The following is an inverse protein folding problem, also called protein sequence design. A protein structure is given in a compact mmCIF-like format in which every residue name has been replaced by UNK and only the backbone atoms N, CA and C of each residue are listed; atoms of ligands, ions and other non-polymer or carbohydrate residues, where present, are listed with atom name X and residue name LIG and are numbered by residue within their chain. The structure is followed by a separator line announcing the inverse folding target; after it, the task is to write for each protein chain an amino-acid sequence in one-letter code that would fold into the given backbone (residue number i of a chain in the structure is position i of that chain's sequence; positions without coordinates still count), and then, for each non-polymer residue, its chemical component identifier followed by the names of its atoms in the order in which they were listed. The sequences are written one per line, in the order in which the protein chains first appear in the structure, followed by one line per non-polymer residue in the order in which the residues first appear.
data_IF_236853458922
#
_entry.id   IF_236853458922
#
_cell.length_a   1.000
_cell.length_b   1.000
_cell.length_c   1.000
_cell.angle_alpha   90.00
_cell.angle_beta   90.00
_cell.angle_gamma   90.00
#
_symmetry.space_group_name_H-M   'P 1'
#
loop_
_entity.id
_entity.type
_entity.pdbx_description
1 polymer ?
#
# COMPACT_ATOMS: atom_id res chain seq x y z
N UNK A 1 -0.46 -2.18 13.67
CA UNK A 1 0.63 -2.34 13.92
C UNK A 1 1.08 -2.10 15.55
N UNK A 2 1.35 -3.13 16.08
CA UNK A 2 2.00 -2.91 17.72
C UNK A 2 3.55 -3.04 17.62
N UNK A 3 4.64 -2.04 17.83
CA UNK A 3 5.98 -2.19 17.76
C UNK A 3 6.54 -2.16 16.87
N UNK A 4 7.54 -3.31 16.30
CA UNK A 4 7.72 -3.87 15.04
C UNK A 4 6.78 -4.91 14.15
N UNK A 5 5.74 -5.30 14.67
CA UNK A 5 4.91 -6.14 14.59
C UNK A 5 3.46 -5.29 13.77
N UNK A 6 3.46 -6.42 12.27
CA UNK A 6 2.54 -5.91 11.78
C UNK A 6 1.35 -7.47 11.48
N UNK A 7 -0.04 -7.03 11.79
CA UNK A 7 -0.91 -8.46 12.14
C UNK A 7 -1.83 -7.91 10.71
N UNK A 8 -2.49 -8.99 9.57
CA UNK A 8 -2.65 -8.96 9.05
C UNK A 8 -3.97 -10.20 8.71
N UNK A 9 -5.36 -10.04 8.82
CA UNK A 9 -6.53 -10.96 9.16
C UNK A 9 -8.07 -10.21 8.08
N UNK A 10 -7.76 -10.99 7.02
CA UNK A 10 -8.83 -10.81 6.07
C UNK A 10 -8.48 -10.39 4.46
N UNK A 11 -9.58 -10.30 3.64
CA UNK A 11 -9.16 -10.22 2.09
C UNK A 11 -9.94 -9.20 1.51
N UNK A 12 -9.21 -8.20 0.39
CA UNK A 12 -9.95 -7.65 -0.34
C UNK A 12 -10.82 -7.83 -1.72
N UNK A 13 -12.11 -8.07 -1.30
CA UNK A 13 -13.30 -9.07 -2.81
C UNK A 13 -13.04 -10.27 -2.60
N UNK A 14 -12.74 -10.78 -1.63
CA UNK A 14 -12.63 -12.39 -1.80
C UNK A 14 -11.38 -12.86 -2.59
N UNK A 15 -10.31 -12.30 -2.38
CA UNK A 15 -9.30 -12.46 -2.52
C UNK A 15 -8.32 -12.19 -4.00
N UNK A 16 -9.59 -11.23 -5.05
CA UNK A 16 -9.32 -11.19 -6.00
C UNK A 16 -8.53 -9.78 -5.95
N UNK A 17 -8.71 -9.33 -5.29
CA UNK A 17 -7.49 -7.46 -5.11
C UNK A 17 -7.00 -7.89 -3.48
N UNK A 18 -6.26 -9.08 -3.79
CA UNK A 18 -4.85 -9.25 -2.12
C UNK A 18 -3.67 -9.16 -3.11
N UNK A 19 -3.42 -9.50 -4.73
CA UNK A 19 -2.16 -9.30 -5.49
C UNK A 19 -1.67 -8.23 -5.83
N UNK A 20 -0.13 -7.85 -6.19
CA UNK A 20 0.21 -6.53 -6.37
C UNK A 20 -0.41 -6.51 -7.90
N UNK A 21 -1.20 -5.46 -8.49
CA UNK A 21 -1.76 -4.96 -9.38
C UNK A 21 -1.05 -4.07 -10.08
N UNK A 22 0.35 -3.78 -9.83
CA UNK A 22 1.28 -2.81 -10.23
C UNK A 22 2.27 -3.70 -11.44
N UNK A 23 2.06 -3.52 -12.65
CA UNK A 23 2.77 -3.45 -13.54
C UNK A 23 4.04 -2.77 -13.75
N UNK A 24 5.17 -3.08 -13.19
CA UNK A 24 6.27 -2.10 -13.22
C UNK A 24 7.04 -1.74 -14.69
N UNK A 25 6.59 -0.88 -15.08
CA UNK A 25 7.51 -0.13 -16.53
C UNK A 25 8.61 0.30 -16.04
N UNK A 26 8.81 -0.06 -15.18
CA UNK A 26 10.37 0.35 -14.34
C UNK A 26 11.81 -0.35 -15.30
N UNK A 27 11.47 -0.57 -16.79
CA UNK A 27 12.11 -0.77 -17.43
C UNK A 27 13.08 0.79 -17.85
N UNK A 28 12.71 1.77 -17.53
CA UNK A 28 13.19 2.55 -18.68
C UNK A 28 13.42 3.61 -17.25
N UNK A 29 12.85 4.16 -16.00
CA UNK A 29 13.42 5.30 -14.90
C UNK A 29 14.45 5.08 -14.29
N UNK A 30 15.73 5.73 -14.87
CA UNK A 30 16.82 5.76 -14.56
C UNK A 30 16.67 7.20 -13.35
N UNK A 31 17.40 6.84 -12.10
CA UNK A 31 17.15 7.60 -11.55
C UNK A 31 17.85 9.03 -11.51
N UNK A 32 17.41 10.33 -11.73
CA UNK A 32 17.87 11.45 -12.23
C UNK A 32 18.43 12.10 -10.73
N UNK A 33 19.38 12.52 -10.31
CA UNK A 33 19.40 13.22 -8.96
C UNK A 33 19.60 14.53 -9.55
N UNK A 34 19.47 15.21 -10.98
CA UNK A 34 19.59 16.32 -10.93
C UNK A 34 18.40 17.38 -10.82
N UNK A 35 17.01 16.32 -11.23
CA UNK A 35 16.17 16.50 -11.31
C UNK A 35 15.33 16.86 -10.05
N UNK A 36 16.06 15.66 -8.84
CA UNK A 36 15.62 15.65 -7.52
C UNK A 36 16.15 17.09 -6.99
N UNK A 37 17.78 17.51 -7.45
CA UNK A 37 18.39 18.58 -6.35
C UNK A 37 17.85 19.91 -7.08
N UNK A 38 17.00 19.88 -8.23
CA UNK A 38 16.50 21.32 -8.73
C UNK A 38 14.99 21.12 -8.76
N UNK A 39 14.12 20.36 -8.13
CA UNK A 39 12.95 20.06 -7.67
C UNK A 39 12.43 20.92 -6.93
N UNK A 40 11.72 21.71 -6.87
CA UNK A 40 10.31 22.81 -6.29
C UNK A 40 10.16 22.69 -4.51
N UNK A 41 10.27 20.95 -3.90
CA UNK A 41 10.10 19.93 -3.29
C UNK A 41 11.55 20.64 -2.14
N UNK A 42 12.90 19.99 -2.93
CA UNK A 42 14.15 20.57 -2.17
C UNK A 42 14.47 21.75 -2.13
N UNK A 43 14.54 22.87 -2.59
CA UNK A 43 14.22 24.48 -2.89
C UNK A 43 13.94 25.12 -1.75
N UNK A 44 12.63 24.08 -1.26
CA UNK A 44 11.93 24.77 0.03
C UNK A 44 12.02 23.76 1.27
N UNK A 45 13.12 22.97 1.26
CA UNK A 45 13.68 22.34 2.81
C UNK A 45 15.17 22.70 2.79
N UNK A 46 15.94 22.33 3.81
CA UNK A 46 17.44 22.31 3.96
C UNK A 46 18.37 21.88 2.95
N UNK A 47 19.17 22.85 2.05
CA UNK A 47 19.59 22.63 1.02
C UNK A 47 20.76 21.31 1.14
N UNK A 48 19.95 19.90 0.11
CA UNK A 48 21.45 18.91 0.89
C UNK A 48 22.53 18.91 -0.32
N UNK A 49 23.18 18.42 -0.08
CA UNK A 49 24.42 18.21 -1.24
C UNK A 49 23.73 17.08 -1.97
N UNK A 50 24.29 17.02 -3.19
CA UNK A 50 24.03 15.49 -3.71
C UNK A 50 24.74 14.20 -3.60
N UNK A 51 25.93 14.05 -2.53
CA UNK A 51 26.21 13.17 -1.40
C UNK A 51 25.47 13.02 -0.34
N UNK A 52 24.32 13.48 0.09
CA UNK A 52 23.59 13.75 1.20
C UNK A 52 22.35 13.11 0.42
N UNK A 53 21.85 13.45 -0.44
CA UNK A 53 20.56 12.87 -1.46
C UNK A 53 20.95 10.96 -1.42
N UNK A 54 22.37 11.06 -2.35
CA UNK A 54 22.49 9.61 -2.51
C UNK A 54 22.45 9.00 -1.26
N UNK A 55 23.21 9.23 -0.36
CA UNK A 55 23.63 8.87 0.83
C UNK A 55 22.21 8.29 1.73
N UNK A 56 21.06 9.22 1.91
CA UNK A 56 19.76 9.52 2.27
C UNK A 56 19.26 8.14 1.20
N UNK A 57 19.19 8.16 -0.13
CA UNK A 57 18.32 7.02 -1.45
C UNK A 57 18.83 5.71 -0.44
N UNK A 58 20.28 5.59 -0.44
CA UNK A 58 20.39 4.19 -0.76
C UNK A 58 20.57 3.39 1.05
N UNK A 59 20.30 4.17 2.24
CA UNK A 59 20.50 4.29 3.46
C UNK A 59 18.76 3.67 3.44
N UNK A 60 18.01 4.22 2.91
CA UNK A 60 16.82 4.13 2.92
C UNK A 60 15.95 3.13 1.85
N UNK A 61 17.00 2.66 0.97
CA UNK A 61 16.62 1.36 0.38
C UNK A 61 16.60 -0.26 0.62
N UNK A 62 15.49 -0.49 0.59
CA UNK A 62 14.89 -1.62 1.40
C UNK A 62 15.32 -2.61 0.06
N UNK A 63 15.81 -3.46 0.43
CA UNK A 63 16.63 -4.85 -0.33
C UNK A 63 15.64 -6.17 -0.08
N UNK A 64 14.68 -6.56 -1.17
CA UNK A 64 13.90 -7.70 -0.64
C UNK A 64 14.78 -8.76 -0.70
N UNK A 65 14.88 -10.12 -0.39
CA UNK A 65 15.68 -11.37 -1.28
C UNK A 65 14.51 -12.46 -2.23
N UNK A 66 14.59 -12.74 -3.21
CA UNK A 66 13.62 -13.62 -3.91
C UNK A 66 13.15 -14.94 -2.73
N UNK A 67 11.69 -14.84 -2.69
CA UNK A 67 11.03 -15.90 -1.29
C UNK A 67 11.37 -17.10 -1.69
N UNK A 68 12.18 -17.87 -2.86
CA UNK A 68 12.24 -19.54 -3.21
C UNK A 68 13.12 -19.39 -2.13
N UNK A 69 14.48 -18.29 -1.69
CA UNK A 69 15.79 -18.44 -1.58
C UNK A 69 15.72 -18.72 0.09
N UNK A 70 15.13 -18.23 0.97
CA UNK A 70 14.25 -18.24 2.04
C UNK A 70 13.78 -19.35 2.91
N UNK A 71 13.08 -20.21 2.56
CA UNK A 71 12.15 -20.72 2.97
C UNK A 71 11.15 -20.61 3.77
N UNK A 72 10.83 -19.07 3.12
CA UNK A 72 9.50 -18.29 3.69
C UNK A 72 8.53 -18.98 3.93
N UNK A 73 7.79 -18.74 4.85
CA UNK A 73 6.12 -19.08 4.96
C UNK A 73 5.25 -17.93 4.49
N UNK A 74 4.45 -18.63 3.67
CA UNK A 74 3.35 -17.47 2.50
C UNK A 74 2.33 -16.81 3.89
N UNK A 75 1.97 -15.64 3.22
CA UNK A 75 1.17 -15.07 3.62
C UNK A 75 -0.22 -15.47 3.30
N UNK A 76 -1.26 -16.19 3.58
CA UNK A 76 -2.51 -16.53 2.71
C UNK A 76 -3.79 -16.15 3.90
N UNK A 77 -3.66 -14.86 3.59
CA UNK A 77 -4.61 -14.47 4.72
C UNK A 77 -6.16 -15.20 4.99
N UNK A 78 -6.66 -15.78 3.52
CA UNK A 78 -8.06 -16.53 3.67
C UNK A 78 -7.60 -17.76 4.42
N UNK A 79 -6.70 -18.63 4.38
CA UNK A 79 -6.36 -19.60 5.43
C UNK A 79 -6.30 -19.12 6.77
N UNK A 80 -5.51 -18.29 6.99
CA UNK A 80 -4.97 -17.58 8.61
C UNK A 80 -4.28 -16.60 8.43
N UNK A 81 -4.40 -15.75 9.28
CA UNK A 81 -3.98 -14.55 9.80
C UNK A 81 -2.20 -14.23 9.69
N UNK A 82 -2.06 -13.56 9.29
CA UNK A 82 -0.49 -13.43 9.14
C UNK A 82 0.02 -12.29 9.78
N UNK A 83 1.52 -12.70 10.64
CA UNK A 83 2.07 -11.42 11.84
C UNK A 83 3.87 -11.87 11.04
N UNK A 84 4.20 -10.61 10.53
CA UNK A 84 5.31 -9.90 10.62
C UNK A 84 5.89 -9.36 11.44
N UNK A 85 7.50 -9.08 11.36
CA UNK A 85 8.14 -8.36 12.04
C UNK A 85 8.49 -7.55 10.85
N UNK A 86 8.14 -6.10 10.93
CA UNK A 86 9.09 -5.49 9.49
C UNK A 86 9.95 -4.76 10.06
N UNK A 87 10.70 -4.75 11.16
CA UNK A 87 12.00 -4.50 11.12
C UNK A 87 13.38 -6.17 10.70
N UNK A 88 12.60 -6.84 10.67
CA UNK A 88 13.63 -7.86 10.50
C UNK A 88 13.22 -8.44 8.99
N UNK A 89 12.08 -8.24 8.69
CA UNK A 89 11.75 -8.82 7.58
C UNK A 89 10.74 -7.47 6.89
N UNK A 90 11.05 -6.12 6.47
CA UNK A 90 10.46 -5.48 6.20
C UNK A 90 9.22 -5.80 4.75
N UNK A 91 10.27 -6.90 4.22
CA UNK A 91 9.30 -7.19 2.64
C UNK A 91 7.86 -8.26 3.12
N UNK A 92 7.73 -8.40 3.83
CA UNK A 92 6.84 -9.00 4.54
C UNK A 92 6.62 -10.46 4.16
N UNK A 93 7.42 -11.44 3.94
CA UNK A 93 7.77 -12.25 3.18
C UNK A 93 7.45 -13.59 4.04
N UNK A 94 7.87 -13.53 5.10
CA UNK A 94 7.89 -14.90 6.05
C UNK A 94 6.39 -14.36 7.61
N UNK A 95 5.71 -15.26 7.26
CA UNK A 95 4.21 -15.39 8.09
C UNK A 95 4.63 -16.33 9.63
N UNK A 96 5.25 -14.98 10.91
CA UNK A 96 5.26 -16.03 11.90
C UNK A 96 4.55 -16.08 12.89
N UNK A 97 3.05 -16.21 12.54
CA UNK A 97 1.66 -16.33 12.79
C UNK A 97 2.05 -17.71 13.94
N UNK A 98 1.48 -17.40 14.80
CA UNK A 98 1.70 -18.76 15.90
C UNK A 98 2.75 -18.92 16.50
N UNK A 99 3.75 -17.88 16.19
CA UNK A 99 4.92 -17.70 17.06
C UNK A 99 4.58 -17.19 18.09
N UNK A 100 3.68 -16.32 18.98
CA UNK A 100 3.74 -15.34 19.85
C UNK A 100 1.95 -15.19 19.89
N UNK A 101 1.42 -16.14 21.17
CA UNK A 101 0.22 -16.48 21.00
C UNK A 101 -0.37 -14.94 22.05
N UNK A 102 0.48 -14.75 22.81
CA UNK A 102 0.41 -12.90 23.36
C UNK A 102 0.14 -11.97 22.52
N UNK A 103 0.87 -12.03 21.31
CA UNK A 103 0.90 -10.76 20.69
C UNK A 103 -0.15 -11.14 19.38
N UNK A 104 -0.73 -12.11 19.43
CA UNK A 104 -1.65 -12.34 18.69
C UNK A 104 -3.48 -12.09 19.52
N UNK A 105 -3.12 -12.03 20.78
CA UNK A 105 -4.29 -11.73 21.38
C UNK A 105 -4.45 -10.35 21.35
N UNK A 106 -3.45 -9.79 21.59
CA UNK A 106 -3.65 -8.00 21.77
C UNK A 106 -4.15 -7.54 20.25
N UNK A 107 -2.95 -8.26 18.86
CA UNK A 107 -3.66 -7.66 17.96
C UNK A 107 -5.18 -8.03 17.53
N UNK A 108 -5.57 -9.14 17.75
CA UNK A 108 -7.17 -9.98 17.66
C UNK A 108 -7.92 -8.72 18.39
N UNK A 109 -7.76 -8.04 20.32
CA UNK A 109 -8.57 -7.44 20.64
C UNK A 109 -8.42 -6.05 20.21
N UNK A 110 -7.29 -5.97 19.53
CA UNK A 110 -7.22 -4.27 19.11
C UNK A 110 -7.88 -4.58 17.43
N UNK A 111 -8.47 -5.53 17.11
CA UNK A 111 -9.34 -5.30 15.41
C UNK A 111 -10.39 -5.19 16.11
N UNK A 112 -10.73 -5.76 16.78
CA UNK A 112 -12.40 -6.14 17.61
C UNK A 112 -12.73 -4.79 18.00
N UNK A 113 -12.02 -4.07 18.76
CA UNK A 113 -12.02 -2.74 19.09
C UNK A 113 -12.78 -1.96 18.21
N UNK A 114 -11.55 -1.70 17.11
CA UNK A 114 -11.76 -1.02 15.64
C UNK A 114 -12.84 -1.28 14.89
N UNK A 115 -13.15 -2.98 14.78
CA UNK A 115 -14.39 -3.08 13.84
C UNK A 115 -15.83 -2.49 15.06
N UNK A 116 -16.08 -2.26 16.33
CA UNK A 116 -16.53 -2.30 16.80
C UNK A 116 -17.12 -0.76 16.88
N UNK A 117 -16.06 0.04 16.62
CA UNK A 117 -16.45 1.20 16.19
C UNK A 117 -16.60 1.99 14.82
N UNK A 118 -16.50 0.99 14.09
CA UNK A 118 -16.20 1.02 12.33
C UNK A 118 -17.81 1.28 11.91
N UNK A 119 -17.88 2.75 11.15
CA UNK A 119 -18.95 3.33 10.27
C UNK A 119 -19.20 2.04 9.34
N UNK A 120 -20.42 2.03 8.61
CA UNK A 120 -20.71 1.72 7.18
C UNK A 120 -19.71 2.03 6.13
N UNK A 121 -19.04 1.13 5.48
CA UNK A 121 -18.14 1.65 4.08
C UNK A 121 -19.72 2.39 3.13
N UNK A 122 -18.96 3.30 2.75
CA UNK A 122 -19.85 4.14 1.75
C UNK A 122 -19.96 4.05 0.31
N UNK A 123 -19.56 2.74 0.23
CA UNK A 123 -19.53 2.27 -1.33
C UNK A 123 -20.67 2.39 -1.87
N UNK A 124 -21.05 3.29 -2.87
CA UNK A 124 -22.16 3.37 -3.66
C UNK A 124 -21.81 2.33 -5.21
N UNK A 125 -23.14 2.16 -5.93
CA UNK A 125 -22.83 1.66 -6.92
C UNK A 125 -22.54 2.53 -8.17
N UNK A 126 -21.63 1.82 -8.75
CA UNK A 126 -21.41 3.27 -10.11
C UNK A 126 -22.70 3.48 -10.84
N UNK A 127 -22.40 5.02 -11.08
CA UNK A 127 -23.91 5.13 -11.64
C UNK A 127 -22.98 5.58 -13.45
N UNK A 128 -24.45 5.05 -14.22
CA UNK A 128 -23.63 4.63 -15.66
C UNK A 128 -23.36 5.68 -15.97
N UNK A 129 -24.00 7.21 -15.62
CA UNK A 129 -24.03 8.44 -15.81
C UNK A 129 -22.83 8.98 -15.79
N UNK A 130 -21.78 8.45 -14.44
CA UNK A 130 -20.33 8.41 -14.47
C UNK A 130 -19.43 7.84 -15.81
N UNK A 131 -19.85 7.40 -16.47
CA UNK A 131 -18.99 6.99 -17.48
C UNK A 131 -17.91 7.82 -18.55
N UNK A 132 -16.85 8.15 -18.60
CA UNK A 132 -16.24 9.01 -19.22
C UNK A 132 -16.83 9.42 -20.41
N UNK A 133 -17.45 7.86 -21.44
CA UNK A 133 -17.78 8.02 -22.75
C UNK A 133 -18.85 9.19 -22.64
N UNK A 134 -19.69 9.90 -22.19
CA UNK A 134 -20.61 10.40 -21.71
C UNK A 134 -19.86 12.14 -21.85
N UNK A 135 -18.66 12.02 -21.42
CA UNK A 135 -17.82 13.47 -21.14
C UNK A 135 -16.56 13.64 -22.11
N UNK A 136 -17.05 13.00 -23.09
CA UNK A 136 -15.48 13.41 -24.13
C UNK A 136 -14.51 12.37 -23.43
N UNK A 137 -14.52 11.27 -22.81
CA UNK A 137 -13.18 10.64 -22.16
C UNK A 137 -12.92 10.99 -21.46
N UNK A 138 -13.37 12.25 -20.43
CA UNK A 138 -12.92 13.03 -19.72
C UNK A 138 -13.69 12.35 -18.15
N UNK A 139 -13.20 12.47 -17.31
CA UNK A 139 -13.58 12.03 -16.06
C UNK A 139 -13.86 13.50 -15.04
N UNK A 140 -15.09 13.62 -15.27
CA UNK A 140 -15.88 15.03 -14.81
C UNK A 140 -16.70 14.21 -13.50
N UNK A 141 -17.55 15.37 -12.59
CA UNK A 141 -18.83 15.42 -12.06
C UNK A 141 -19.28 15.17 -13.02
N UNK A 142 -20.36 14.25 -12.46
CA UNK A 142 -21.71 14.05 -14.00
C UNK A 142 -22.81 14.84 -13.45
N UNK A 143 -22.76 15.50 -12.21
CA UNK A 143 -24.40 15.80 -11.45
C UNK A 143 -24.01 17.23 -11.22
N UNK A 144 -22.93 17.98 -12.21
CA UNK A 144 -23.12 19.41 -12.66
C UNK A 144 -23.78 19.92 -13.75
N UNK A 145 -23.86 18.49 -14.83
CA UNK A 145 -23.97 18.44 -15.74
C UNK A 145 -25.33 17.93 -16.28
N UNK A 146 -26.50 19.24 -15.92
CA UNK A 146 -28.06 18.03 -15.71
C UNK A 146 -28.21 18.05 -17.55
N UNK A 147 -28.39 17.06 -18.26
CA UNK A 147 -28.48 17.02 -19.55
C UNK A 147 -30.01 18.00 -19.14
N UNK A 148 -29.50 19.26 -20.52
CA UNK A 148 -30.42 19.85 -21.18
C UNK A 148 -31.22 19.04 -22.55
N UNK A 149 -31.67 18.56 -22.43
CA UNK A 149 -32.13 17.50 -23.34
C UNK A 149 -33.23 18.72 -24.09
N UNK A 150 -32.53 19.17 -25.24
CA UNK A 150 -33.33 19.85 -26.68
C UNK A 150 -33.99 18.92 -27.34
#
# INVERSE_FOLDING_TARGET
RIGPYKYVNGTTFLGCLDGWFGTDDSKSRNYNITDVLQSTVLSSLVRLSETEVLRLRETSRVRCPSAEKNNARPCEPTKEPCLFNIQKDPCEMNNIYGKSKKLIEVFEKRLAEFRAEQVPPGNKKTEKAADPKYYNGTWTYWKDLEMHDS
#
